data_IF_745130103803
#
_entry.id   IF_745130103803
#
_cell.length_a   1.000
_cell.length_b   1.000
_cell.length_c   1.000
_cell.angle_alpha   90.00
_cell.angle_beta   90.00
_cell.angle_gamma   90.00
#
_symmetry.space_group_name_H-M   'P 1'
#
loop_
_entity.id
_entity.type
_entity.pdbx_description
1 polymer ?
#
# COMPACT_ATOMS: atom_id res chain seq x y z
N UNK A 1 17.45 -3.50 3.79
CA UNK A 1 16.93 -2.60 4.17
C UNK A 1 15.40 -2.49 3.85
N UNK A 2 14.44 -2.85 4.87
CA UNK A 2 13.49 -3.24 3.99
C UNK A 2 11.97 -1.72 3.64
N UNK A 3 11.84 -1.61 2.75
CA UNK A 3 10.75 -0.81 2.38
C UNK A 3 9.38 -0.54 3.07
N UNK A 4 8.55 0.33 3.61
CA UNK A 4 7.50 -0.12 4.24
C UNK A 4 6.59 0.68 3.37
N UNK A 5 5.55 0.10 2.36
CA UNK A 5 4.27 0.43 2.02
C UNK A 5 3.68 0.54 2.68
N UNK A 6 2.85 2.03 2.81
CA UNK A 6 1.42 2.19 3.25
C UNK A 6 0.56 2.16 2.40
N UNK A 7 -0.67 1.40 2.81
CA UNK A 7 -2.12 1.53 1.96
C UNK A 7 -3.48 1.62 2.85
N UNK A 8 -3.76 2.80 2.72
CA UNK A 8 -4.81 3.66 3.23
C UNK A 8 -5.65 2.83 2.48
N UNK A 9 -7.10 2.75 3.75
CA UNK A 9 -8.68 2.34 3.28
C UNK A 9 -9.58 3.76 2.67
N UNK A 10 -10.78 3.77 1.93
CA UNK A 10 -11.77 4.53 1.90
C UNK A 10 -11.21 5.75 2.17
N UNK A 11 -11.22 6.98 2.16
CA UNK A 11 -10.95 8.44 2.41
C UNK A 11 -9.72 8.16 3.02
N UNK A 12 -8.73 7.78 2.61
CA UNK A 12 -7.37 7.73 3.00
C UNK A 12 -6.83 7.74 4.21
N UNK A 13 -5.71 8.76 4.56
CA UNK A 13 -5.40 8.35 6.08
C UNK A 13 -4.55 9.85 6.25
N UNK A 14 -5.42 10.67 6.51
CA UNK A 14 -5.41 11.98 6.97
C UNK A 14 -4.33 12.15 8.23
N UNK A 15 -3.79 13.70 8.50
CA UNK A 15 -2.57 13.66 9.41
C UNK A 15 -2.98 12.96 10.35
N UNK A 16 -4.33 12.90 11.22
CA UNK A 16 -4.36 12.61 12.41
C UNK A 16 -4.48 10.87 12.94
N UNK A 17 -4.53 10.23 11.30
CA UNK A 17 -4.35 8.64 11.33
C UNK A 17 -3.36 8.08 11.83
N UNK A 18 -3.60 7.27 12.24
CA UNK A 18 -2.22 6.13 12.91
C UNK A 18 -1.24 5.85 11.39
N UNK A 19 -1.50 5.40 10.47
CA UNK A 19 -1.15 5.08 9.02
C UNK A 19 -0.10 6.22 8.65
N UNK A 20 -0.60 7.69 8.91
CA UNK A 20 0.34 8.63 8.92
C UNK A 20 1.24 8.83 9.74
N UNK A 21 0.85 8.81 10.75
CA UNK A 21 1.57 8.81 12.07
C UNK A 21 2.67 7.95 12.08
N UNK A 22 2.27 6.85 11.89
CA UNK A 22 3.66 5.80 11.29
C UNK A 22 4.49 6.20 10.05
N UNK A 23 3.99 6.13 9.49
CA UNK A 23 4.92 7.17 7.96
C UNK A 23 5.82 7.92 8.35
N UNK A 24 5.15 9.10 9.53
CA UNK A 24 6.49 9.93 9.92
C UNK A 24 7.63 9.35 10.88
N UNK A 25 6.99 8.23 11.37
CA UNK A 25 8.43 7.26 12.42
C UNK A 25 9.11 6.77 11.26
N UNK A 26 8.94 6.73 9.99
CA UNK A 26 9.68 5.42 9.56
C UNK A 26 10.52 6.25 8.34
N UNK A 27 12.26 5.71 8.29
CA UNK A 27 13.18 6.29 7.46
C UNK A 27 12.52 6.17 6.00
N UNK A 28 12.52 4.59 5.43
CA UNK A 28 11.65 4.39 4.38
C UNK A 28 10.52 3.87 4.10
N UNK A 29 9.84 4.64 3.82
CA UNK A 29 8.27 4.40 3.50
C UNK A 29 7.49 4.76 2.38
N UNK A 30 6.78 4.64 1.63
CA UNK A 30 6.07 5.41 0.43
C UNK A 30 4.54 4.68 1.01
N UNK A 31 3.51 5.26 0.08
CA UNK A 31 2.00 5.71 0.34
C UNK A 31 1.81 5.48 -0.75
N UNK A 32 0.54 4.15 -1.00
CA UNK A 32 -0.12 4.13 -2.25
C UNK A 32 -1.19 5.55 -2.34
N UNK A 33 -1.31 5.64 -3.26
CA UNK A 33 -1.85 7.34 -3.51
C UNK A 33 -2.69 6.32 -4.43
N UNK A 34 -4.30 7.11 -4.30
CA UNK A 34 -5.33 6.69 -5.35
C UNK A 34 -6.38 7.95 -5.89
N UNK A 35 -6.50 7.84 -7.41
CA UNK A 35 -6.77 8.44 -8.12
C UNK A 35 -8.55 9.10 -7.55
N UNK A 36 -8.92 8.45 -6.81
CA UNK A 36 -10.31 9.08 -6.01
C UNK A 36 -10.61 8.01 -4.53
N UNK A 37 -10.46 8.82 -3.69
CA UNK A 37 -10.47 8.07 -2.32
C UNK A 37 -11.55 7.89 -1.14
N UNK A 38 -12.98 8.62 -2.62
CA UNK A 38 -14.30 8.58 -1.96
C UNK A 38 -15.10 7.68 -2.75
N UNK A 39 -14.31 6.55 -3.82
CA UNK A 39 -14.75 5.76 -5.05
C UNK A 39 -14.15 4.45 -5.11
N UNK A 40 -13.98 3.42 -4.24
CA UNK A 40 -13.15 2.33 -4.02
C UNK A 40 -13.52 1.24 -4.81
N UNK A 41 -12.92 1.77 -6.46
CA UNK A 41 -12.79 0.51 -7.46
C UNK A 41 -11.56 -0.30 -7.21
N UNK A 42 -12.01 -1.49 -6.80
CA UNK A 42 -11.05 -2.26 -6.55
C UNK A 42 -9.64 -2.41 -7.49
N UNK A 43 -10.13 -2.37 -8.97
CA UNK A 43 -8.99 -2.66 -9.78
C UNK A 43 -8.14 -1.20 -9.97
N UNK A 44 -8.49 -0.14 -9.89
CA UNK A 44 -8.14 0.85 -9.95
C UNK A 44 -7.25 1.03 -8.80
N UNK A 45 -7.47 0.72 -7.88
CA UNK A 45 -6.68 0.78 -6.85
C UNK A 45 -5.74 -0.46 -6.40
N UNK A 46 -5.70 -1.56 -7.03
CA UNK A 46 -4.31 -2.45 -7.11
C UNK A 46 -3.34 -2.29 -8.39
N UNK A 47 -3.62 -1.75 -9.06
CA UNK A 47 -2.87 -0.28 -9.87
C UNK A 47 -2.19 0.42 -9.48
N UNK A 48 -3.00 0.99 -8.60
CA UNK A 48 -1.89 2.02 -7.66
C UNK A 48 -0.49 1.39 -7.43
N UNK A 49 -1.91 0.44 -6.18
CA UNK A 49 -1.00 -0.70 -5.17
C UNK A 49 0.48 -1.42 -6.10
N UNK A 50 0.03 -1.89 -7.08
CA UNK A 50 1.30 -2.59 -7.77
C UNK A 50 2.46 -1.39 -8.33
N UNK A 51 1.94 -0.14 -8.54
CA UNK A 51 2.93 0.48 -9.51
C UNK A 51 3.73 1.11 -8.23
N UNK A 52 2.99 1.18 -7.14
CA UNK A 52 3.93 1.60 -5.31
C UNK A 52 4.57 0.86 -5.37
N UNK A 53 4.26 -0.19 -5.45
CA UNK A 53 5.23 -1.69 -4.87
C UNK A 53 6.49 -1.85 -5.78
N UNK A 54 6.22 -1.53 -7.15
CA UNK A 54 7.08 -1.95 -8.38
C UNK A 54 8.09 -0.98 -8.41
N UNK A 55 7.84 -0.19 -7.76
CA UNK A 55 9.19 1.24 -7.76
C UNK A 55 9.61 1.16 -6.57
N UNK A 56 9.89 0.39 -5.26
CA UNK A 56 10.29 0.04 -4.85
C UNK A 56 11.44 -0.35 -5.12
N UNK A 57 12.46 0.06 -4.80
CA UNK A 57 13.81 -0.88 -5.10
C UNK A 57 14.48 -1.77 -3.88
N UNK A 58 13.53 -2.48 -2.82
CA UNK A 58 14.10 -2.88 -1.94
C UNK A 58 12.91 -3.89 -1.62
N UNK A 59 13.07 -5.04 -0.54
CA UNK A 59 12.27 -5.91 -0.18
C UNK A 59 11.07 -4.83 0.30
N UNK A 60 9.68 -5.75 0.11
CA UNK A 60 8.89 -4.57 0.75
C UNK A 60 8.17 -5.44 1.91
N UNK A 61 7.34 -4.47 2.71
CA UNK A 61 6.44 -4.68 3.73
C UNK A 61 5.25 -3.76 3.53
N UNK A 62 3.78 -4.67 4.07
CA UNK A 62 2.87 -3.69 3.60
C UNK A 62 2.12 -3.59 5.31
N UNK A 63 1.90 -2.12 5.30
CA UNK A 63 1.20 -1.67 6.15
C UNK A 63 -0.33 -1.26 5.74
N UNK A 64 -1.20 -2.08 5.47
CA UNK A 64 -2.72 -2.17 5.18
C UNK A 64 -3.81 -1.81 6.08
N UNK A 65 -4.83 -0.84 5.56
CA UNK A 65 -5.82 -0.86 6.57
C UNK A 65 -7.53 -0.61 6.20
N UNK A 66 -8.34 -1.50 6.40
CA UNK A 66 -9.80 -1.37 5.62
C UNK A 66 -9.56 -1.61 4.62
N UNK A 67 -10.18 -1.02 3.09
CA UNK A 67 -10.02 -1.03 1.98
C UNK A 67 -9.11 -1.88 1.30
N UNK A 68 -7.70 -1.01 2.02
CA UNK A 68 -6.37 -0.97 1.97
C UNK A 68 -5.82 -2.41 1.99
N UNK A 69 -6.53 -3.05 2.76
CA UNK A 69 -6.49 -4.85 3.28
C UNK A 69 -6.57 -5.69 2.23
N UNK A 70 -7.97 -5.50 1.53
CA UNK A 70 -8.66 -6.16 -0.03
C UNK A 70 -7.87 -5.67 -0.81
N UNK A 71 -7.33 -4.88 -1.08
CA UNK A 71 -6.85 -3.69 -1.88
C UNK A 71 -5.19 -4.91 -2.11
N UNK A 72 -4.73 -4.79 -1.04
CA UNK A 72 -3.09 -5.84 -1.40
C UNK A 72 -3.25 -6.81 -1.54
N UNK A 73 -4.05 -7.37 -0.70
CA UNK A 73 -4.89 -8.86 -1.10
C UNK A 73 -4.95 -9.51 -2.22
N UNK A 74 -5.89 -8.46 -3.04
CA UNK A 74 -6.10 -8.52 -4.27
C UNK A 74 -4.95 -8.93 -5.23
N UNK A 75 -4.02 -7.85 -5.19
CA UNK A 75 -2.71 -7.50 -6.00
C UNK A 75 -2.11 -8.38 -5.44
N UNK A 76 -1.64 -9.25 -4.29
CA UNK A 76 -1.02 -10.45 -4.33
C UNK A 76 -1.89 -11.75 -4.75
N UNK A 77 -2.76 -11.40 -4.73
CA UNK A 77 -3.51 -12.63 -5.79
C UNK A 77 -3.64 -12.90 -7.07
N UNK A 78 -3.65 -11.43 -7.99
CA UNK A 78 -3.84 -11.16 -9.36
C UNK A 78 -2.24 -10.77 -9.86
N UNK A 79 -1.08 -10.78 -9.11
CA UNK A 79 -0.44 -10.25 -9.45
C UNK A 79 0.95 -10.89 -8.50
N UNK A 80 1.13 -12.45 -8.91
CA UNK A 80 2.29 -13.50 -8.17
C UNK A 80 3.36 -13.15 -7.76
N UNK A 81 4.07 -12.06 -9.18
CA UNK A 81 5.23 -12.13 -9.48
C UNK A 81 5.83 -10.97 -8.19
N UNK A 82 4.76 -10.34 -7.18
CA UNK A 82 5.10 -9.60 -6.19
C UNK A 82 5.58 -9.92 -5.22
N UNK A 83 5.09 -11.24 -5.00
CA UNK A 83 5.54 -12.21 -3.94
C UNK A 83 6.78 -12.01 -4.02
N UNK A 84 7.69 -11.86 -4.93
CA UNK A 84 9.36 -12.07 -4.48
C UNK A 84 9.98 -11.12 -4.13
N UNK A 85 8.94 -10.05 -3.65
CA UNK A 85 9.51 -8.82 -3.56
C UNK A 85 8.91 -8.08 -2.34
N UNK A 86 7.56 -8.86 -2.01
CA UNK A 86 6.69 -8.75 -0.66
C UNK A 86 7.02 -9.50 0.25
N UNK A 87 8.14 -9.38 1.05
CA UNK A 87 8.28 -10.44 2.34
C UNK A 87 7.33 -10.45 3.69
N UNK A 88 6.68 -9.38 3.83
CA UNK A 88 5.63 -8.88 5.25
C UNK A 88 4.69 -8.66 4.62
N UNK A 89 3.60 -8.68 5.48
CA UNK A 89 2.05 -8.35 5.04
C UNK A 89 1.80 -7.95 6.75
#
# INVERSE_FOLDING_TARGET
MIHTVIVPGVGGSEHQHWQSWLQRQLVSSSRVEQKNWDRPVLSEWVEQFVKTVQAAQAPVQIVAHSFGCLTSVAALAEHPELRSQVKKL
#
